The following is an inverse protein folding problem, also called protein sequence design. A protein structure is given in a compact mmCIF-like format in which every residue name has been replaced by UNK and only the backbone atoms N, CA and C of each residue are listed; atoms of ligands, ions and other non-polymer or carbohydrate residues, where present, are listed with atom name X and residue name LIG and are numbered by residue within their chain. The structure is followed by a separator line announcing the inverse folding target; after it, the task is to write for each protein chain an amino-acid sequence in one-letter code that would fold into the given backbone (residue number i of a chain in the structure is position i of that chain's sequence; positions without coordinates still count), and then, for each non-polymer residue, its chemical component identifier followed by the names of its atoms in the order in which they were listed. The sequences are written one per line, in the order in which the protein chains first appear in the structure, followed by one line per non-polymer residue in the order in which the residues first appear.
data_IF_515914662955
#
_entry.id   IF_515914662955
#
_cell.length_a   1.000
_cell.length_b   1.000
_cell.length_c   1.000
_cell.angle_alpha   90.00
_cell.angle_beta   90.00
_cell.angle_gamma   90.00
#
_symmetry.space_group_name_H-M   'P 1'
#
loop_
_entity.id
_entity.type
_entity.pdbx_description
1 polymer ?
#
# COMPACT_ATOMS: atom_id res chain seq x y z
N UNK A 1 -1.37 -7.53 1.86
CA UNK A 1 -2.19 -6.68 1.83
C UNK A 1 -0.98 -5.17 1.37
N UNK A 2 -1.86 -4.63 0.16
CA UNK A 2 -1.40 -3.24 0.38
C UNK A 2 -2.18 -2.14 0.08
N UNK A 3 -1.91 -0.95 0.29
CA UNK A 3 -2.94 -0.21 0.38
C UNK A 3 -2.68 0.92 -0.44
N UNK A 4 -3.65 1.72 -1.12
CA UNK A 4 -2.91 2.89 -1.75
C UNK A 4 -4.08 4.20 -1.16
N UNK A 5 -3.55 4.10 -0.15
CA UNK A 5 -4.01 5.90 0.55
C UNK A 5 -3.83 7.34 -0.32
N UNK A 6 -5.20 7.59 -0.66
CA UNK A 6 -5.26 8.37 -1.62
C UNK A 6 -5.72 10.20 -0.85
N UNK A 7 -4.78 11.26 -1.01
CA UNK A 7 -5.66 12.06 -0.39
C UNK A 7 -6.76 13.47 -1.06
N UNK A 8 -6.99 14.79 -0.49
CA UNK A 8 -7.39 15.32 -1.63
C UNK A 8 -6.78 16.04 -2.28
N UNK A 9 -5.46 16.10 -2.68
CA UNK A 9 -4.79 16.22 -3.87
C UNK A 9 -4.74 15.74 -4.71
N UNK A 10 -5.40 13.77 -4.47
CA UNK A 10 -4.97 12.88 -5.68
C UNK A 10 -3.38 12.53 -5.29
N UNK A 11 -2.83 12.82 -4.13
CA UNK A 11 -1.85 11.89 -3.95
C UNK A 11 -1.50 10.91 -3.39
N UNK A 12 -0.54 9.83 -3.86
CA UNK A 12 -0.44 8.78 -2.55
C UNK A 12 0.88 8.88 -1.42
N UNK A 13 0.03 8.12 -0.83
CA UNK A 13 1.14 7.49 0.32
C UNK A 13 1.83 6.75 -0.03
N UNK A 14 3.14 6.40 -0.05
CA UNK A 14 4.31 5.56 0.06
C UNK A 14 5.20 5.89 1.50
N UNK A 15 5.47 4.84 1.99
CA UNK A 15 6.48 4.68 2.99
C UNK A 15 8.30 4.18 2.57
N UNK A 16 9.40 4.40 3.09
CA UNK A 16 10.37 3.81 2.88
C UNK A 16 10.69 2.79 4.50
N UNK A 17 11.36 1.73 3.84
CA UNK A 17 11.11 0.80 5.37
C UNK A 17 12.50 0.92 5.53
N UNK A 18 12.96 0.74 6.71
CA UNK A 18 14.62 0.38 6.92
C UNK A 18 15.46 -0.43 6.48
N UNK A 19 14.64 -1.73 6.54
CA UNK A 19 15.48 -2.71 5.77
C UNK A 19 15.24 -3.40 4.33
N UNK A 20 14.27 -2.30 3.33
CA UNK A 20 13.65 -2.69 2.02
C UNK A 20 14.25 -1.36 1.22
N UNK A 21 14.54 -1.39 0.03
CA UNK A 21 15.30 -0.13 -1.00
C UNK A 21 14.17 0.05 -1.23
N UNK A 22 13.81 1.89 -1.75
CA UNK A 22 13.05 2.24 -2.68
C UNK A 22 11.65 2.42 -1.73
N UNK A 23 11.08 3.26 -2.60
CA UNK A 23 9.22 3.23 -2.06
C UNK A 23 8.39 2.34 -1.87
N UNK A 24 7.81 2.00 -1.09
CA UNK A 24 6.49 0.78 -1.00
C UNK A 24 4.87 1.31 -1.37
N UNK A 25 4.05 0.78 -1.15
CA UNK A 25 2.92 1.15 -0.53
C UNK A 25 3.24 0.81 0.56
N UNK A 26 1.98 1.31 1.66
CA UNK A 26 2.19 0.55 2.87
C UNK A 26 1.46 -1.11 3.31
N UNK A 27 1.71 -1.40 4.08
CA UNK A 27 0.99 -2.80 3.99
C UNK A 27 1.87 -4.23 4.45
N UNK A 28 1.87 -5.16 4.63
CA UNK A 28 1.84 -6.34 5.00
C UNK A 28 1.51 -7.90 5.06
N UNK A 29 1.58 -8.94 6.10
CA UNK A 29 1.20 -9.81 6.18
C UNK A 29 -0.42 -9.78 7.20
N UNK A 30 -1.21 -10.56 6.20
CA UNK A 30 -2.32 -10.97 7.16
C UNK A 30 -2.10 -11.87 7.82
N UNK A 31 -2.37 -11.31 9.40
CA UNK A 31 -2.85 -12.16 11.22
C UNK A 31 -3.08 -13.56 10.82
N UNK A 32 -3.28 -14.29 11.77
CA UNK A 32 -4.01 -15.69 11.87
C UNK A 32 -5.42 -14.67 12.21
N UNK A 33 -6.08 -15.19 11.91
CA UNK A 33 -8.03 -14.81 12.17
C UNK A 33 -8.00 -13.35 11.55
N UNK A 34 -7.31 -12.81 11.24
CA UNK A 34 -7.39 -11.42 10.26
C UNK A 34 -7.95 -11.63 9.40
N UNK A 35 -8.77 -10.67 8.64
CA UNK A 35 -9.61 -10.41 7.64
C UNK A 35 -8.53 -9.36 7.07
N UNK A 36 -8.06 -10.03 5.28
CA UNK A 36 -7.78 -8.54 4.82
C UNK A 36 -8.08 -7.07 4.59
N UNK A 37 -9.02 -7.09 4.48
CA UNK A 37 -9.58 -5.44 5.04
C UNK A 37 -9.00 -5.44 6.55
N UNK A 38 -8.93 -5.85 7.45
CA UNK A 38 -8.74 -5.58 8.57
C UNK A 38 -7.57 -5.24 8.92
N UNK A 39 -6.39 -6.26 8.33
CA UNK A 39 -5.13 -6.18 7.70
C UNK A 39 -4.83 -4.81 7.48
N UNK A 40 -5.61 -4.41 6.17
CA UNK A 40 -4.65 -3.18 5.30
C UNK A 40 -5.09 -2.06 6.56
N UNK A 41 -5.84 -1.91 6.91
CA UNK A 41 -6.48 -0.93 8.32
C UNK A 41 -5.18 -0.83 8.93
N UNK A 42 -5.09 -2.07 9.79
CA UNK A 42 -3.98 -2.23 10.64
C UNK A 42 -2.98 -1.49 10.05
N UNK A 43 -1.92 -2.36 9.21
CA UNK A 43 -1.18 -1.77 8.40
C UNK A 43 -0.43 -0.58 8.16
N UNK A 44 -1.86 0.30 7.36
CA UNK A 44 -1.52 1.77 7.20
C UNK A 44 -1.66 2.55 8.41
N UNK A 45 -2.45 2.18 9.78
CA UNK A 45 -2.29 2.80 10.61
C UNK A 45 -0.77 2.85 11.50
N UNK A 46 -0.20 1.29 11.31
CA UNK A 46 0.91 0.82 12.26
C UNK A 46 1.91 2.11 11.66
N UNK A 47 2.24 1.33 10.15
CA UNK A 47 3.29 2.15 9.56
C UNK A 47 3.48 3.46 8.57
N UNK A 48 1.99 4.48 9.06
CA UNK A 48 1.64 5.70 8.51
C UNK A 48 0.85 6.31 9.08
N UNK A 49 0.50 5.69 10.23
CA UNK A 49 -0.36 6.90 11.49
C UNK A 49 -1.75 6.92 11.11
N UNK A 50 -2.53 6.63 9.84
CA UNK A 50 -3.84 6.94 8.76
C UNK A 50 -4.30 6.06 9.70
N UNK A 51 -5.63 6.22 10.34
CA UNK A 51 -6.94 5.98 10.26
C UNK A 51 -7.56 5.92 9.53
N UNK A 52 -8.54 4.65 8.54
CA UNK A 52 -9.09 4.72 7.74
C UNK A 52 -10.69 5.11 8.36
N UNK A 53 -11.46 5.98 7.91
CA UNK A 53 -12.56 5.87 7.84
C UNK A 53 -13.52 5.30 6.57
N UNK A 54 -14.63 4.60 7.09
CA UNK A 54 -15.58 3.32 6.14
C UNK A 54 -14.69 2.11 6.12
N UNK A 55 -15.34 1.71 5.44
CA UNK A 55 -14.57 0.28 4.85
C UNK A 55 -13.13 0.42 3.69
N UNK A 56 -11.57 -0.10 3.26
CA UNK A 56 -10.98 -0.74 2.07
C UNK A 56 -11.93 -0.49 0.85
N UNK A 57 -11.44 -0.54 -0.31
CA UNK A 57 -12.01 -0.82 -1.46
C UNK A 57 -11.54 -1.79 -1.89
N UNK A 58 -11.46 -3.18 -2.03
CA UNK A 58 -10.91 -3.96 -3.44
C UNK A 58 -10.84 -3.21 -4.75
N UNK A 59 -9.27 -3.34 -4.76
CA UNK A 59 -9.08 -2.74 -6.03
C UNK A 59 -8.27 -4.39 -7.15
N UNK A 60 -7.80 -5.17 -6.56
CA UNK A 60 -7.33 -6.23 -7.11
C UNK A 60 -6.40 -6.93 -6.16
N UNK A 61 -6.16 -8.40 -6.78
CA UNK A 61 -5.42 -9.29 -6.53
C UNK A 61 -4.45 -9.83 -7.17
N UNK A 62 -3.38 -10.05 -6.70
CA UNK A 62 -1.96 -10.48 -7.47
C UNK A 62 -1.23 -11.66 -7.30
N UNK A 63 -1.03 -12.72 -8.04
CA UNK A 63 -0.27 -13.35 -7.42
C UNK A 63 1.56 -13.21 -7.15
N UNK A 64 2.13 -13.58 -6.14
CA UNK A 64 3.00 -13.20 -5.66
C UNK A 64 4.09 -14.41 -6.13
N UNK A 65 3.72 -15.27 -6.30
CA UNK A 65 4.11 -16.78 -6.75
C UNK A 65 5.93 -16.90 -7.18
N UNK A 66 6.38 -15.49 -7.88
CA UNK A 66 7.68 -15.79 -7.55
C UNK A 66 8.74 -15.81 -6.79
N UNK A 67 8.29 -14.65 -5.72
CA UNK A 67 9.11 -14.47 -4.46
C UNK A 67 8.32 -15.51 -3.40
N UNK A 68 7.14 -15.68 -3.35
CA UNK A 68 6.71 -16.91 -2.46
C UNK A 68 5.77 -17.62 -2.63
N UNK A 69 6.02 -18.60 -2.86
CA UNK A 69 5.14 -19.51 -3.24
C UNK A 69 3.88 -19.74 -2.23
N UNK A 70 2.39 -19.77 -3.35
CA UNK A 70 1.22 -19.91 -2.71
C UNK A 70 0.49 -18.23 -2.20
N UNK A 71 1.73 -17.90 -2.36
CA UNK A 71 1.38 -16.00 -1.73
C UNK A 71 0.40 -14.93 -2.84
N UNK A 72 -0.69 -14.35 -2.38
CA UNK A 72 -1.36 -13.46 -3.33
C UNK A 72 -1.20 -11.81 -2.35
N UNK A 73 -0.98 -10.93 -2.82
CA UNK A 73 -1.11 -9.50 -2.38
C UNK A 73 -2.17 -8.92 -2.98
N UNK A 74 -3.17 -8.88 -2.06
CA UNK A 74 -4.57 -7.80 -1.89
C UNK A 74 -4.48 -6.25 -2.24
N UNK A 75 -4.86 -5.61 -3.24
CA UNK A 75 -4.94 -3.87 -3.10
C UNK A 75 -6.06 -3.20 -2.90
N UNK A 76 -5.79 -2.68 -2.02
CA UNK A 76 -7.01 -1.89 -1.39
C UNK A 76 -7.19 -0.57 -1.77
N UNK A 77 -8.22 0.66 -2.08
CA UNK A 77 -7.87 1.69 -1.88
C UNK A 77 -8.26 2.54 -1.11
N UNK A 78 -8.13 3.70 -0.01
CA UNK A 78 -8.58 4.41 0.83
C UNK A 78 -8.17 5.75 0.74
N UNK A 79 -9.50 6.52 0.46
CA UNK A 79 -9.59 8.01 0.52
C UNK A 79 -9.93 8.53 1.20
N UNK A 80 -10.61 7.75 2.70
CA UNK A 80 -11.25 8.83 3.46
C UNK A 80 -10.44 8.31 4.82
N UNK A 81 -9.42 8.88 5.66
CA UNK A 81 -8.67 8.73 6.82
C UNK A 81 -8.41 9.82 7.55
N UNK A 82 -8.89 9.97 8.75
CA UNK A 82 -7.83 10.68 10.12
C UNK A 82 -6.16 10.28 9.97
N UNK A 83 -5.77 11.48 10.41
CA UNK A 83 -4.28 11.59 10.60
C UNK A 83 -4.20 11.24 12.07
N UNK A 84 -3.39 9.90 12.62
CA UNK A 84 -2.94 10.03 13.76
C UNK A 84 -1.45 9.46 14.14
N UNK A 85 -1.44 8.78 15.35
CA UNK A 85 0.41 8.66 15.68
C UNK A 85 0.29 7.22 14.67
N UNK A 86 1.66 7.33 14.06
CA UNK A 86 2.43 5.77 13.70
C UNK A 86 2.94 5.00 14.97
N UNK A 87 2.71 3.61 14.90
CA UNK A 87 3.04 2.56 16.22
C UNK A 87 3.86 2.08 15.79
N UNK A 88 4.69 1.86 14.37
CA UNK A 88 5.93 1.34 13.85
C UNK A 88 6.97 2.03 13.84
N UNK A 89 7.35 2.30 15.31
CA UNK A 89 9.09 2.57 15.35
C UNK A 89 9.83 1.83 15.02
N UNK A 90 10.65 2.05 14.00
CA UNK A 90 12.00 1.51 13.94
C UNK A 90 11.58 0.93 12.43
N UNK A 91 10.68 0.31 12.19
CA UNK A 91 10.43 -0.38 10.48
C UNK A 91 10.57 0.67 9.36
N UNK A 92 9.68 2.02 9.89
CA UNK A 92 9.59 2.94 8.58
C UNK A 92 10.42 4.07 8.71
N UNK A 93 11.43 4.58 7.99
CA UNK A 93 12.30 4.89 7.60
C UNK A 93 11.54 6.43 7.85
N UNK A 94 10.81 6.37 6.64
CA UNK A 94 10.11 7.61 5.97
C UNK A 94 9.30 7.91 5.13
N UNK A 95 8.13 8.70 5.07
CA UNK A 95 6.86 8.77 4.72
C UNK A 95 6.79 9.96 3.48
N UNK A 96 5.89 9.36 2.38
CA UNK A 96 5.80 10.58 1.31
C UNK A 96 4.22 10.62 0.90
N UNK A 97 4.03 11.72 0.02
CA UNK A 97 2.99 11.73 -0.39
C UNK A 97 3.13 12.40 -1.94
N UNK A 98 3.11 11.76 -2.54
CA UNK A 98 3.40 11.81 -4.24
C UNK A 98 2.06 11.84 -5.56
N UNK A 99 2.36 12.49 -6.24
CA UNK A 99 1.58 12.31 -7.28
C UNK A 99 1.64 11.19 -8.18
N UNK A 100 0.76 10.65 -8.54
CA UNK A 100 0.50 9.06 -9.36
C UNK A 100 1.43 9.52 -10.90
N UNK A 101 1.21 10.91 -11.09
CA UNK A 101 2.45 11.47 -12.50
C UNK A 101 3.74 11.32 -12.00
N UNK A 102 3.95 11.85 -11.24
CA UNK A 102 5.92 12.24 -10.25
C UNK A 102 5.93 11.18 -9.61
N UNK A 103 6.07 10.02 -9.66
CA UNK A 103 6.59 9.16 -8.61
C UNK A 103 8.05 9.43 -8.59
N UNK A 104 8.89 8.99 -7.10
CA UNK A 104 10.30 9.30 -7.33
C UNK A 104 10.96 7.90 -8.31
N UNK A 105 11.40 7.86 -8.76
CA UNK A 105 12.70 6.83 -9.70
C UNK A 105 12.71 5.01 -8.96
N UNK A 106 13.07 5.25 -7.21
CA UNK A 106 13.08 4.43 -6.70
C UNK A 106 12.18 3.45 -6.15
N UNK A 107 10.58 3.50 -6.52
CA UNK A 107 9.34 3.14 -6.12
C UNK A 107 9.49 1.72 -7.00
N UNK A 108 9.29 0.79 -5.83
CA UNK A 108 9.22 -0.49 -6.13
C UNK A 108 8.62 -1.03 -7.31
N UNK A 109 8.90 -1.87 -8.03
CA UNK A 109 8.22 -2.39 -9.41
C UNK A 109 7.11 -2.62 -9.64
N UNK A 110 6.37 -4.02 -8.48
CA UNK A 110 5.14 -4.34 -7.97
C UNK A 110 4.44 -2.79 -7.97
N UNK A 111 5.10 -2.05 -7.02
CA UNK A 111 3.63 -0.95 -6.72
C UNK A 111 3.66 0.01 -7.57
N UNK A 112 4.78 0.35 -8.37
CA UNK A 112 4.68 1.42 -9.50
C UNK A 112 3.62 0.22 -10.29
N UNK A 113 3.86 -0.47 -10.62
CA UNK A 113 2.61 -1.26 -11.78
C UNK A 113 1.26 -1.30 -11.00
N UNK A 114 0.77 -1.52 -10.01
CA UNK A 114 -0.36 -1.38 -9.62
C UNK A 114 -0.87 0.30 -9.60
N UNK A 115 0.00 1.00 -9.15
CA UNK A 115 -0.75 2.29 -9.28
C UNK A 115 -0.88 3.02 -10.90
N UNK A 116 -0.14 2.22 -11.85
CA UNK A 116 -0.48 2.82 -13.35
C UNK A 116 -1.79 2.24 -13.53
N UNK A 117 -2.42 0.93 -13.12
CA UNK A 117 -3.51 0.42 -13.52
C UNK A 117 -4.68 0.86 -12.88
N UNK A 118 -4.60 1.67 -11.82
CA UNK A 118 -5.10 2.05 -11.14
C UNK A 118 -5.64 3.60 -11.24
N UNK A 119 -4.41 4.53 -11.76
CA UNK A 119 -4.43 5.93 -12.01
C UNK A 119 -4.34 6.44 -13.72
N UNK A 120 -3.91 5.22 -14.01
CA UNK A 120 -3.43 5.13 -15.89
C UNK A 120 -4.44 4.68 -16.51
N UNK A 121 -5.40 3.31 -15.80
CA UNK A 121 -5.99 2.73 -16.80
C UNK A 121 -5.27 1.67 -17.18
N UNK A 122 -4.00 0.93 -17.01
CA UNK A 122 -3.08 -0.09 -17.61
C UNK A 122 -4.15 -1.40 -17.12
N UNK A 123 -4.09 -2.16 -17.80
CA UNK A 123 -4.43 -3.27 -17.57
C UNK A 123 -4.15 -3.81 -16.50
N UNK A 124 -4.66 -4.82 -15.79
CA UNK A 124 -4.52 -5.38 -14.82
C UNK A 124 -3.94 -6.51 -14.49
N UNK A 125 -2.72 -6.75 -14.25
CA UNK A 125 -1.60 -7.98 -14.09
C UNK A 125 -2.28 -8.66 -13.51
N UNK A 126 -2.68 -10.25 -13.56
CA UNK A 126 -2.34 -11.07 -12.41
C UNK A 126 -1.42 -11.09 -11.79
N UNK A 127 0.02 -11.36 -11.59
CA UNK A 127 1.10 -10.78 -10.98
C UNK A 127 1.64 -10.00 -10.46
N UNK A 128 2.51 -9.81 -9.38
CA UNK A 128 2.32 -8.73 -8.41
C UNK A 128 3.48 -8.09 -9.28
#
# INVERSE_FOLDING_TARGET
VRAVAVDARGRVLMVRHTYLKGWWLPGGGVDRSETTHAAVVRELREEAGLVARGAPRLISIHSNERFFPGDHVAVFRIDAFDVGERTSHGEIAEIGWFSPSALPDDVNRGCRARLAEIFDGSPIDPDW
#
